data_IF_388807884028
#
_entry.id   IF_388807884028
#
_cell.length_a   1.000
_cell.length_b   1.000
_cell.length_c   1.000
_cell.angle_alpha   90.00
_cell.angle_beta   90.00
_cell.angle_gamma   90.00
#
_symmetry.space_group_name_H-M   'P 1'
#
loop_
_entity.id
_entity.type
_entity.pdbx_description
1 polymer ?
#
# COMPACT_ATOMS: atom_id res chain seq x y z
N UNK A 1 36.22 9.35 -12.02
CA UNK A 1 36.58 11.04 -11.82
C UNK A 1 35.43 11.38 -13.28
N UNK A 2 34.72 12.05 -12.32
CA UNK A 2 33.32 12.79 -12.69
C UNK A 2 34.03 14.00 -14.19
N UNK A 3 33.85 14.02 -15.05
CA UNK A 3 34.39 15.40 -15.71
C UNK A 3 34.10 16.67 -15.11
N UNK A 4 34.58 17.23 -14.30
CA UNK A 4 34.86 18.69 -14.14
C UNK A 4 34.72 19.32 -15.84
N UNK A 5 33.69 20.03 -16.48
CA UNK A 5 33.68 20.73 -17.57
C UNK A 5 34.26 21.61 -17.28
N UNK A 6 35.34 21.99 -17.86
CA UNK A 6 36.24 23.36 -17.60
C UNK A 6 35.71 24.44 -17.90
N UNK A 7 35.09 25.28 -16.95
CA UNK A 7 34.45 26.61 -16.76
C UNK A 7 35.16 27.60 -17.57
N UNK A 8 36.31 27.16 -17.84
CA UNK A 8 37.20 28.67 -19.31
C UNK A 8 36.75 27.47 -20.34
N UNK A 9 36.63 26.68 -20.52
CA UNK A 9 36.22 26.55 -22.04
C UNK A 9 34.55 26.34 -22.42
N UNK A 10 34.30 26.59 -20.95
CA UNK A 10 32.47 27.14 -21.32
C UNK A 10 32.16 27.95 -21.52
N UNK A 11 33.05 29.12 -20.80
CA UNK A 11 33.11 30.64 -20.88
C UNK A 11 34.00 31.09 -22.83
N UNK A 12 34.39 29.84 -23.10
CA UNK A 12 35.00 30.22 -24.56
C UNK A 12 34.13 30.24 -25.97
N UNK A 13 32.44 29.01 -25.44
CA UNK A 13 32.20 28.38 -26.24
C UNK A 13 30.78 29.44 -27.33
N UNK A 14 31.51 29.62 -28.75
CA UNK A 14 30.54 30.53 -29.30
C UNK A 14 29.06 30.05 -29.71
N UNK A 15 28.65 30.97 -29.72
CA UNK A 15 26.58 30.76 -30.03
C UNK A 15 26.52 29.79 -31.31
N UNK A 16 27.85 29.31 -32.31
CA UNK A 16 27.33 28.49 -33.70
C UNK A 16 27.99 27.03 -32.58
N UNK A 17 28.93 26.93 -32.28
CA UNK A 17 29.37 25.89 -31.36
C UNK A 17 28.08 24.99 -30.44
N UNK A 18 27.67 26.32 -29.72
CA UNK A 18 26.70 25.71 -28.77
C UNK A 18 25.42 25.29 -29.41
N UNK A 19 24.88 25.93 -30.73
CA UNK A 19 23.35 25.91 -31.84
C UNK A 19 23.99 24.26 -32.16
N UNK A 20 25.40 24.29 -32.83
CA UNK A 20 25.47 22.39 -33.28
C UNK A 20 25.72 21.56 -32.58
N UNK A 21 26.27 21.61 -31.18
CA UNK A 21 26.38 21.10 -30.48
C UNK A 21 25.11 20.33 -29.97
N UNK A 22 23.98 21.61 -30.04
CA UNK A 22 22.52 21.13 -29.69
C UNK A 22 21.76 20.46 -30.48
N UNK A 23 22.55 20.59 -31.86
CA UNK A 23 21.59 19.68 -33.32
C UNK A 23 22.16 18.81 -33.32
N UNK A 24 23.40 18.67 -32.85
CA UNK A 24 23.89 17.29 -32.97
C UNK A 24 23.55 16.07 -31.98
N UNK A 25 23.46 16.40 -30.66
CA UNK A 25 22.57 16.13 -29.58
C UNK A 25 20.78 15.85 -30.03
N UNK A 26 20.10 16.90 -30.49
CA UNK A 26 18.77 15.75 -31.04
C UNK A 26 18.74 15.10 -31.78
N UNK A 27 19.61 15.42 -33.01
CA UNK A 27 19.96 14.15 -34.10
C UNK A 27 20.06 13.07 -34.00
N UNK A 28 21.13 12.91 -32.83
CA UNK A 28 21.46 11.15 -32.01
C UNK A 28 20.42 10.94 -31.17
N UNK A 29 19.48 12.04 -30.28
CA UNK A 29 18.08 11.72 -29.78
C UNK A 29 16.99 11.12 -30.52
N UNK A 30 17.01 11.82 -32.00
CA UNK A 30 15.75 11.23 -32.69
C UNK A 30 16.21 10.14 -33.59
N UNK A 31 17.70 9.43 -33.78
CA UNK A 31 18.12 8.32 -34.14
C UNK A 31 17.30 7.23 -33.24
N UNK A 32 18.18 7.31 -31.73
CA UNK A 32 17.94 6.64 -30.65
C UNK A 32 16.85 6.22 -29.97
N UNK A 33 15.71 7.47 -29.68
CA UNK A 33 14.06 7.28 -29.23
C UNK A 33 13.30 6.30 -29.81
N UNK A 34 13.13 5.99 -31.26
CA UNK A 34 12.26 5.21 -31.19
C UNK A 34 12.85 3.56 -31.05
N UNK A 35 14.34 3.20 -30.46
CA UNK A 35 14.95 2.03 -30.34
C UNK A 35 14.11 1.49 -28.45
N UNK A 36 14.66 3.47 -28.11
CA UNK A 36 14.48 2.98 -26.85
C UNK A 36 12.56 2.98 -26.36
N UNK A 37 12.13 3.45 -27.42
CA UNK A 37 10.27 3.36 -27.10
C UNK A 37 9.93 1.95 -27.47
N UNK A 38 10.80 1.57 -28.75
CA UNK A 38 10.51 -0.07 -28.89
C UNK A 38 10.77 -0.99 -27.51
N UNK A 39 11.40 -0.87 -26.93
CA UNK A 39 12.03 -1.93 -25.79
C UNK A 39 11.25 -1.59 -24.07
N UNK A 40 11.07 -0.06 -24.20
CA UNK A 40 9.53 0.53 -23.30
C UNK A 40 8.18 -0.46 -23.54
N UNK A 41 8.18 0.04 -24.44
CA UNK A 41 6.63 -0.86 -24.72
C UNK A 41 6.72 -2.69 -25.12
N UNK A 42 7.99 -3.17 -25.12
CA UNK A 42 8.11 -4.40 -24.82
C UNK A 42 8.09 -4.92 -23.60
N UNK A 43 8.78 -4.00 -22.61
CA UNK A 43 8.67 -4.30 -21.02
C UNK A 43 7.24 -3.93 -20.42
N UNK A 44 6.67 -2.89 -21.11
CA UNK A 44 5.17 -2.31 -20.95
C UNK A 44 4.09 -3.87 -21.24
N UNK A 45 4.43 -4.24 -22.51
CA UNK A 45 3.76 -5.60 -22.71
C UNK A 45 3.50 -6.77 -22.08
N UNK A 46 5.03 -6.72 -21.14
CA UNK A 46 5.87 -7.98 -20.45
C UNK A 46 5.32 -7.39 -18.92
N UNK A 47 5.26 -6.53 -18.44
CA UNK A 47 4.61 -6.26 -16.90
C UNK A 47 2.84 -6.15 -17.11
N UNK A 48 2.27 -5.86 -17.94
CA UNK A 48 0.89 -5.74 -17.65
C UNK A 48 0.26 -7.01 -16.91
N UNK A 49 0.57 -7.86 -17.81
CA UNK A 49 -0.35 -9.39 -17.76
C UNK A 49 0.57 -9.79 -16.40
N UNK A 50 1.48 -9.28 -15.74
CA UNK A 50 1.78 -9.73 -14.25
C UNK A 50 0.98 -8.78 -13.51
N UNK A 51 0.49 -7.89 -13.53
CA UNK A 51 0.06 -6.99 -12.51
C UNK A 51 -1.02 -7.24 -12.27
N UNK A 52 -2.08 -7.19 -13.89
CA UNK A 52 -3.67 -8.21 -13.75
C UNK A 52 -3.49 -9.20 -12.88
N UNK A 53 -2.46 -10.16 -13.40
CA UNK A 53 -2.34 -11.74 -12.28
C UNK A 53 -2.42 -10.92 -11.02
N UNK A 54 -1.49 -10.22 -10.50
CA UNK A 54 -1.11 -10.50 -9.64
C UNK A 54 -2.54 -9.61 -8.28
N UNK A 55 -2.98 -8.58 -9.32
CA UNK A 55 -4.47 -7.93 -8.63
C UNK A 55 -5.67 -8.79 -8.63
N UNK A 56 -5.58 -9.55 -9.92
CA UNK A 56 -6.85 -10.58 -9.49
C UNK A 56 -6.27 -11.75 -8.47
N UNK A 57 -5.05 -12.49 -7.96
CA UNK A 57 -5.14 -13.09 -6.92
C UNK A 57 -5.06 -12.42 -5.66
N UNK A 58 -4.60 -10.82 -5.77
CA UNK A 58 -4.82 -10.30 -4.62
C UNK A 58 -6.36 -9.98 -3.90
N UNK A 59 -7.09 -9.99 -5.27
CA UNK A 59 -8.33 -9.76 -4.87
C UNK A 59 -9.41 -11.11 -4.46
N UNK A 60 -9.01 -12.11 -4.65
CA UNK A 60 -9.05 -14.08 -4.69
C UNK A 60 -8.74 -13.69 -3.63
N UNK A 61 -7.27 -13.42 -2.94
CA UNK A 61 -6.94 -13.56 -1.48
C UNK A 61 -8.16 -12.65 -0.44
N UNK A 62 -8.88 -11.12 -0.98
CA UNK A 62 -9.34 -10.93 -0.41
C UNK A 62 -10.55 -11.95 -0.10
N UNK A 63 -11.32 -11.96 -1.16
CA UNK A 63 -12.67 -12.62 -1.22
C UNK A 63 -12.50 -13.55 -0.28
N UNK A 64 -11.62 -14.74 -0.16
CA UNK A 64 -12.10 -15.41 0.93
C UNK A 64 -11.44 -15.31 2.38
N UNK A 65 -10.62 -13.97 2.71
CA UNK A 65 -10.66 -13.35 4.27
C UNK A 65 -12.11 -12.87 4.42
N UNK A 66 -12.93 -11.82 3.71
CA UNK A 66 -14.10 -11.99 3.61
C UNK A 66 -15.22 -12.94 3.74
N UNK A 67 -14.75 -13.97 3.27
CA UNK A 67 -15.63 -14.91 3.66
C UNK A 67 -15.49 -16.28 4.98
N UNK A 68 -14.28 -16.19 5.08
CA UNK A 68 -13.53 -16.78 6.29
C UNK A 68 -14.06 -15.64 7.87
N UNK A 69 -14.34 -14.24 7.52
CA UNK A 69 -15.09 -13.35 8.35
C UNK A 69 -15.97 -13.67 8.76
N UNK A 70 -17.03 -13.97 7.37
CA UNK A 70 -18.37 -13.71 7.95
C UNK A 70 -18.90 -15.43 8.92
N UNK A 71 -17.97 -16.32 8.35
CA UNK A 71 -17.82 -17.86 8.86
C UNK A 71 -17.71 -17.57 9.93
N UNK A 72 -16.34 -16.81 11.08
CA UNK A 72 -16.18 -16.30 12.15
C UNK A 72 -17.20 -15.55 12.67
N UNK A 73 -17.59 -15.22 12.23
CA UNK A 73 -18.75 -13.74 12.89
C UNK A 73 -20.08 -14.50 13.18
N UNK A 74 -20.42 -15.40 12.12
CA UNK A 74 -21.66 -16.23 12.57
C UNK A 74 -21.40 -17.14 13.36
N UNK A 75 -20.11 -17.67 13.67
CA UNK A 75 -19.99 -18.63 14.94
C UNK A 75 -20.05 -18.26 16.22
N UNK A 76 -19.32 -16.91 16.25
CA UNK A 76 -18.93 -16.22 17.10
C UNK A 76 -20.22 -15.48 17.94
N UNK A 77 -21.23 -15.48 17.10
CA UNK A 77 -22.60 -14.48 17.43
C UNK A 77 -23.78 -16.07 18.10
N UNK A 78 -23.36 -16.76 17.21
CA UNK A 78 -24.13 -18.08 17.72
C UNK A 78 -24.07 -18.52 18.74
N UNK A 79 -22.46 -18.11 18.87
CA UNK A 79 -21.52 -19.15 20.83
C UNK A 79 -21.90 -18.31 21.74
N UNK A 80 -21.95 -17.05 21.56
CA UNK A 80 -22.52 -15.64 22.73
C UNK A 80 -23.73 -15.99 23.24
N UNK A 81 -24.75 -16.15 22.37
CA UNK A 81 -25.96 -16.78 22.51
C UNK A 81 -26.05 -17.62 23.54
N UNK A 82 -25.26 -19.29 23.09
CA UNK A 82 -25.36 -20.16 23.91
C UNK A 82 -24.45 -19.40 25.39
N UNK A 83 -23.51 -18.94 25.09
CA UNK A 83 -23.03 -18.67 26.52
C UNK A 83 -23.94 -17.91 27.39
N UNK A 84 -24.67 -16.99 27.03
CA UNK A 84 -25.80 -17.01 27.57
C UNK A 84 -27.06 -17.58 28.48
N UNK A 85 -27.46 -18.97 27.07
CA UNK A 85 -28.54 -19.68 27.81
C UNK A 85 -27.70 -20.41 28.92
N UNK A 86 -25.85 -20.47 28.89
CA UNK A 86 -25.72 -21.68 29.92
C UNK A 86 -25.20 -20.82 31.13
N UNK A 87 -25.37 -19.56 31.10
CA UNK A 87 -25.72 -18.96 32.77
C UNK A 87 -26.65 -19.28 33.20
N UNK A 88 -27.84 -18.87 32.68
CA UNK A 88 -28.75 -19.32 33.05
C UNK A 88 -29.06 -20.25 33.79
N UNK A 89 -29.20 -21.20 32.55
CA UNK A 89 -29.42 -22.92 33.15
C UNK A 89 -28.23 -22.85 34.47
N UNK A 90 -27.32 -22.58 34.49
CA UNK A 90 -26.39 -22.72 35.65
C UNK A 90 -27.16 -21.88 36.73
N UNK A 91 -27.75 -20.49 36.88
CA UNK A 91 -28.28 -20.01 37.65
C UNK A 91 -29.23 -20.91 38.36
N UNK A 92 -29.99 -21.31 37.58
CA UNK A 92 -31.19 -22.11 37.99
C UNK A 92 -30.60 -23.66 38.91
N UNK A 93 -30.26 -23.93 38.01
CA UNK A 93 -29.31 -25.35 38.92
C UNK A 93 -28.32 -24.92 40.46
N UNK A 94 -28.19 -23.76 40.35
CA UNK A 94 -27.38 -23.33 41.15
C UNK A 94 -28.80 -23.14 42.38
N UNK A 95 -29.79 -22.34 42.14
CA UNK A 95 -31.36 -22.51 42.82
C UNK A 95 -31.78 -23.75 43.39
N UNK A 96 -31.66 -24.56 42.72
CA UNK A 96 -32.69 -26.40 42.99
C UNK A 96 -31.57 -27.11 43.72
N UNK A 97 -30.55 -26.33 44.20
CA UNK A 97 -29.40 -27.44 44.64
C UNK A 97 -29.13 -28.60 43.93
N UNK A 98 -29.10 -28.99 42.62
CA UNK A 98 -28.79 -29.89 42.01
C UNK A 98 -27.42 -30.08 41.60
N UNK A 99 -27.27 -28.72 41.73
CA UNK A 99 -25.17 -29.13 42.28
C UNK A 99 -24.50 -29.47 42.67
N UNK A 100 -24.87 -30.83 42.87
CA UNK A 100 -24.38 -31.78 44.28
C UNK A 100 -22.78 -31.14 44.07
N UNK A 101 -21.99 -31.10 44.00
CA UNK A 101 -20.43 -30.42 44.17
C UNK A 101 -19.55 -30.80 45.05
N UNK A 102 -18.72 -31.95 43.71
CA UNK A 102 -17.58 -32.35 44.43
C UNK A 102 -16.05 -31.04 43.79
N UNK A 103 -16.36 -30.18 43.13
CA UNK A 103 -14.94 -29.52 42.53
C UNK A 103 -16.08 -28.02 42.78
N UNK A 104 -14.80 -27.43 43.37
CA UNK A 104 -14.96 -25.58 43.47
C UNK A 104 -15.43 -24.51 42.39
N UNK A 105 -17.04 -23.98 43.02
CA UNK A 105 -18.20 -23.57 42.13
C UNK A 105 -16.88 -22.49 41.79
N UNK A 106 -16.00 -21.74 41.90
CA UNK A 106 -15.16 -20.85 41.32
C UNK A 106 -14.78 -21.01 40.45
N UNK A 107 -14.22 -22.17 40.09
CA UNK A 107 -13.19 -22.66 38.92
C UNK A 107 -14.13 -22.55 37.56
N UNK A 108 -15.02 -22.91 37.52
CA UNK A 108 -16.43 -22.52 36.41
C UNK A 108 -16.76 -21.58 36.10
N UNK A 109 -16.77 -20.78 37.38
CA UNK A 109 -16.87 -19.10 37.10
C UNK A 109 -16.11 -18.78 36.18
N UNK A 110 -14.67 -18.50 37.03
CA UNK A 110 -13.38 -18.53 35.65
C UNK A 110 -13.28 -18.67 34.65
N UNK A 111 -13.73 -20.12 34.32
CA UNK A 111 -13.48 -20.27 33.01
C UNK A 111 -14.48 -19.90 31.57
N UNK A 112 -15.55 -19.44 32.50
CA UNK A 112 -16.55 -19.15 31.53
C UNK A 112 -15.96 -17.14 31.00
N UNK A 113 -15.70 -17.10 32.31
CA UNK A 113 -15.68 -15.14 32.33
C UNK A 113 -13.86 -15.39 31.61
N UNK A 114 -13.27 -16.47 31.61
CA UNK A 114 -11.95 -16.20 30.79
C UNK A 114 -12.53 -16.23 29.74
N UNK A 115 -13.02 -17.33 29.24
CA UNK A 115 -13.80 -17.25 27.52
C UNK A 115 -14.17 -15.95 26.85
N UNK A 116 -15.15 -15.43 27.88
CA UNK A 116 -15.83 -14.17 27.31
C UNK A 116 -14.80 -12.78 27.23
N UNK A 117 -13.58 -12.70 28.53
CA UNK A 117 -12.31 -11.88 28.62
C UNK A 117 -11.51 -12.04 27.20
N UNK A 118 -11.20 -13.42 27.00
CA UNK A 118 -10.27 -13.43 25.30
C UNK A 118 -10.95 -13.22 24.44
N UNK A 119 -12.65 -13.62 24.51
CA UNK A 119 -13.34 -13.18 23.11
C UNK A 119 -13.54 -11.69 23.23
N UNK A 120 -13.50 -10.89 24.01
CA UNK A 120 -13.64 -9.45 24.19
C UNK A 120 -12.20 -8.32 23.78
N UNK A 121 -10.97 -9.79 24.48
CA UNK A 121 -9.76 -9.00 23.97
C UNK A 121 -9.05 -9.19 22.45
N UNK A 122 -9.76 -10.16 21.86
CA UNK A 122 -9.58 -10.91 20.45
C UNK A 122 -10.10 -9.52 19.72
N UNK A 123 -11.55 -9.33 19.99
CA UNK A 123 -12.13 -8.03 19.16
C UNK A 123 -11.98 -6.85 19.37
N UNK A 124 -11.53 -6.29 20.45
CA UNK A 124 -11.59 -4.94 20.75
C UNK A 124 -9.93 -4.81 20.64
N UNK A 125 -9.09 -5.30 20.62
CA UNK A 125 -7.39 -5.04 20.75
C UNK A 125 -6.86 -4.95 19.08
N UNK A 126 -6.52 -4.25 18.95
CA UNK A 126 -5.65 -3.59 17.54
C UNK A 126 -4.50 -4.52 17.50
N UNK A 127 -4.67 -5.69 18.01
CA UNK A 127 -3.68 -7.07 17.86
C UNK A 127 -2.37 -7.46 16.61
N UNK A 128 -1.25 -7.77 16.68
CA UNK A 128 -0.32 -8.33 15.56
C UNK A 128 -1.12 -9.83 15.18
N UNK A 129 -0.92 -10.07 13.67
CA UNK A 129 -1.35 -11.49 13.66
C UNK A 129 -0.38 -12.63 14.50
N UNK A 130 0.53 -12.03 14.98
CA UNK A 130 1.42 -13.42 15.97
C UNK A 130 0.80 -13.43 17.26
N UNK A 131 0.16 -12.06 17.96
CA UNK A 131 -0.78 -11.85 19.33
C UNK A 131 -1.74 -12.51 19.53
N UNK A 132 -2.83 -11.88 18.33
CA UNK A 132 -3.81 -12.75 17.61
C UNK A 132 -3.98 -14.20 17.89
N UNK A 133 -2.91 -15.49 17.44
CA UNK A 133 -2.73 -16.28 17.38
C UNK A 133 -2.44 -17.16 18.44
N UNK A 134 -1.89 -16.21 19.33
CA UNK A 134 -1.49 -17.03 21.06
C UNK A 134 -2.87 -16.57 21.74
N UNK A 135 -3.63 -15.70 21.68
CA UNK A 135 -4.92 -15.65 22.20
C UNK A 135 -5.83 -16.85 21.92
N UNK A 136 -6.25 -17.01 20.49
CA UNK A 136 -6.78 -18.42 19.76
C UNK A 136 -6.04 -19.65 20.26
N UNK A 137 -4.98 -19.86 20.75
CA UNK A 137 -4.06 -20.72 20.92
C UNK A 137 -5.01 -21.35 22.97
N UNK A 138 -4.43 -19.93 23.52
CA UNK A 138 -5.13 -19.88 24.84
C UNK A 138 -6.63 -20.40 24.96
N UNK A 139 -7.26 -19.52 24.74
CA UNK A 139 -8.78 -19.79 24.25
C UNK A 139 -9.25 -21.36 23.85
N UNK A 140 -8.63 -22.02 23.11
CA UNK A 140 -8.89 -23.70 22.62
C UNK A 140 -8.53 -24.47 23.65
N UNK A 141 -6.84 -23.81 24.45
CA UNK A 141 -6.99 -24.75 26.06
C UNK A 141 -7.99 -24.71 26.76
N UNK A 142 -8.74 -23.67 27.45
CA UNK A 142 -9.38 -23.52 27.99
C UNK A 142 -11.26 -24.27 27.27
N UNK A 143 -10.98 -23.73 26.32
CA UNK A 143 -12.39 -24.93 26.01
C UNK A 143 -11.91 -26.28 26.01
N UNK A 144 -10.67 -26.90 25.43
CA UNK A 144 -10.49 -28.26 26.15
C UNK A 144 -10.01 -28.53 27.33
N UNK A 145 -10.16 -27.49 28.03
CA UNK A 145 -10.04 -27.90 29.95
C UNK A 145 -11.40 -28.27 30.38
N UNK A 146 -12.91 -27.09 29.54
CA UNK A 146 -13.96 -27.08 29.46
C UNK A 146 -14.96 -28.66 28.85
N UNK A 147 -14.18 -29.25 28.24
CA UNK A 147 -14.79 -30.72 27.49
C UNK A 147 -14.19 -31.68 28.38
N UNK A 148 -13.20 -31.79 28.72
CA UNK A 148 -12.54 -32.57 29.53
C UNK A 148 -13.26 -32.44 30.95
N UNK A 149 -13.43 -31.46 31.89
CA UNK A 149 -14.26 -31.42 32.64
C UNK A 149 -15.88 -31.95 33.07
N UNK A 150 -16.22 -31.40 31.62
CA UNK A 150 -17.99 -31.78 31.28
C UNK A 150 -17.81 -33.15 30.97
N UNK A 151 -16.90 -34.21 30.70
CA UNK A 151 -16.56 -35.48 30.12
C UNK A 151 -16.62 -36.41 32.03
N UNK A 152 -15.77 -35.77 32.71
CA UNK A 152 -15.76 -36.53 33.76
C UNK A 152 -16.72 -36.49 34.72
N UNK A 153 -17.47 -35.06 34.54
CA UNK A 153 -18.75 -34.96 35.63
C UNK A 153 -20.05 -36.03 34.43
N UNK A 154 -20.35 -36.26 33.57
CA UNK A 154 -20.74 -37.24 33.01
C UNK A 154 -21.30 -38.04 33.41
N UNK A 155 -20.10 -38.57 33.66
CA UNK A 155 -20.03 -40.25 34.24
C UNK A 155 -20.35 -39.92 35.96
N UNK A 156 -20.48 -38.60 36.52
CA UNK A 156 -20.90 -38.76 38.17
C UNK A 156 -22.78 -37.92 37.99
N UNK A 157 -22.57 -37.23 36.87
CA UNK A 157 -24.41 -37.35 37.60
C UNK A 157 -25.13 -36.59 35.88
N UNK A 158 -26.00 -37.84 35.99
CA UNK A 158 -26.69 -37.57 34.10
C UNK A 158 -27.88 -36.46 34.36
N UNK A 159 -28.38 -35.77 35.76
CA UNK A 159 -29.31 -35.17 35.84
C UNK A 159 -28.71 -33.58 35.17
N UNK A 160 -27.47 -33.45 34.60
CA UNK A 160 -26.96 -31.92 34.21
C UNK A 160 -27.29 -32.24 32.70
N UNK A 161 -27.90 -32.84 32.11
CA UNK A 161 -27.72 -33.07 30.45
C UNK A 161 -27.85 -31.72 29.96
N UNK A 162 -28.83 -31.09 30.17
CA UNK A 162 -29.09 -29.55 29.55
C UNK A 162 -28.13 -28.74 29.22
N UNK A 163 -27.67 -28.68 30.65
CA UNK A 163 -26.32 -28.26 30.42
C UNK A 163 -24.88 -28.45 30.00
N UNK A 164 -24.74 -30.31 29.83
CA UNK A 164 -23.82 -30.34 29.13
C UNK A 164 -23.94 -30.51 27.79
N UNK A 165 -25.36 -30.28 27.15
CA UNK A 165 -25.62 -30.23 25.55
C UNK A 165 -25.36 -28.93 25.37
N UNK A 166 -25.27 -27.78 26.20
CA UNK A 166 -25.21 -26.54 25.49
C UNK A 166 -23.80 -26.20 25.85
N UNK A 167 -23.18 -26.92 26.48
CA UNK A 167 -21.49 -26.25 26.94
C UNK A 167 -20.79 -27.04 25.51
N UNK A 168 -21.13 -28.27 24.94
CA UNK A 168 -20.49 -28.95 23.75
C UNK A 168 -20.94 -28.40 23.15
N UNK A 169 -22.05 -27.69 22.60
CA UNK A 169 -22.40 -26.84 21.44
C UNK A 169 -21.52 -25.72 21.16
N UNK A 170 -21.56 -24.93 22.69
CA UNK A 170 -20.98 -23.59 22.42
C UNK A 170 -19.44 -23.77 22.18
N UNK A 171 -18.73 -25.16 23.00
CA UNK A 171 -17.28 -25.50 22.82
C UNK A 171 -17.14 -26.14 21.38
N UNK A 172 -18.47 -26.16 20.68
CA UNK A 172 -17.84 -26.34 18.86
C UNK A 172 -18.29 -25.40 17.97
N UNK A 173 -19.33 -24.26 18.56
CA UNK A 173 -19.25 -23.18 18.28
C UNK A 173 -17.84 -22.42 18.03
N UNK A 174 -17.22 -22.41 19.10
CA UNK A 174 -15.80 -21.45 19.37
C UNK A 174 -14.98 -22.10 18.48
N UNK A 175 -15.04 -23.66 18.45
CA UNK A 175 -13.71 -24.09 17.13
C UNK A 175 -13.61 -23.69 16.37
N UNK A 176 -14.97 -23.89 15.90
CA UNK A 176 -15.42 -23.67 14.70
C UNK A 176 -14.84 -21.51 14.25
N UNK A 177 -15.12 -21.22 15.29
CA UNK A 177 -14.81 -19.60 14.96
C UNK A 177 -13.17 -19.52 15.07
N UNK A 178 -12.55 -20.35 16.19
CA UNK A 178 -10.91 -20.21 16.44
C UNK A 178 -10.47 -20.69 14.92
N UNK A 179 -11.01 -22.00 14.02
CA UNK A 179 -10.55 -22.31 12.81
C UNK A 179 -10.52 -21.34 11.73
N UNK A 180 -11.83 -21.14 11.54
CA UNK A 180 -12.09 -19.70 10.47
C UNK A 180 -10.95 -18.35 10.73
N UNK A 181 -11.06 -18.39 11.85
CA UNK A 181 -10.40 -17.12 12.32
C UNK A 181 -8.63 -17.61 11.65
N UNK A 182 -7.83 -18.28 12.57
CA UNK A 182 -6.64 -19.23 12.28
C UNK A 182 -6.16 -19.16 10.82
N UNK A 183 -7.27 -19.65 9.81
CA UNK A 183 -7.32 -19.72 8.32
C UNK A 183 -7.49 -18.64 8.04
N UNK A 184 -7.98 -17.56 8.15
CA UNK A 184 -8.10 -15.95 8.02
C UNK A 184 -7.20 -15.32 8.07
N UNK A 185 -6.17 -15.90 9.06
CA UNK A 185 -4.94 -14.78 9.50
C UNK A 185 -3.96 -15.36 8.47
N UNK A 186 -4.02 -16.65 8.03
CA UNK A 186 -3.30 -17.43 6.63
C UNK A 186 -3.25 -16.64 5.37
N UNK A 187 -4.81 -16.12 5.02
CA UNK A 187 -4.80 -16.06 4.11
C UNK A 187 -4.61 -14.47 4.16
N UNK A 188 -4.36 -13.64 5.20
CA UNK A 188 -3.96 -11.99 5.34
C UNK A 188 -3.19 -12.05 4.89
N UNK A 189 -2.44 -12.98 5.92
CA UNK A 189 -1.01 -12.93 5.44
C UNK A 189 -0.02 -13.18 4.15
N UNK A 190 -1.11 -14.37 3.16
CA UNK A 190 -0.84 -14.47 1.74
C UNK A 190 -1.25 -12.96 1.09
N UNK A 191 -2.56 -12.80 1.14
CA UNK A 191 -3.02 -11.08 0.92
C UNK A 191 -1.84 -10.29 0.80
N UNK A 192 -1.42 -10.00 1.83
CA UNK A 192 -0.49 -8.94 2.35
C UNK A 192 1.00 -9.46 1.55
N UNK A 193 1.17 -10.17 1.19
CA UNK A 193 2.57 -10.38 0.37
C UNK A 193 2.08 -10.07 -1.03
N UNK A 194 1.01 -11.15 -1.43
CA UNK A 194 0.27 -10.58 -3.08
C UNK A 194 0.43 -9.30 -3.16
N UNK A 195 -0.04 -8.65 -2.47
CA UNK A 195 -0.60 -6.87 -2.58
C UNK A 195 1.61 -5.87 -2.48
N UNK A 196 2.28 -6.55 -1.49
CA UNK A 196 3.50 -6.11 -1.80
C UNK A 196 3.96 -6.25 -3.34
N UNK A 197 3.80 -7.34 -3.72
CA UNK A 197 3.83 -7.89 -4.98
C UNK A 197 3.76 -7.22 -6.17
N UNK A 198 2.08 -7.03 -6.08
CA UNK A 198 1.44 -6.41 -6.99
C UNK A 198 1.55 -5.02 -7.26
N UNK A 199 2.12 -4.36 -5.96
CA UNK A 199 2.41 -2.89 -5.87
C UNK A 199 3.56 -2.54 -6.71
N UNK A 200 4.44 -3.24 -6.21
CA UNK A 200 5.98 -3.09 -6.57
C UNK A 200 6.06 -3.28 -8.28
N UNK A 201 5.46 -4.20 -8.84
CA UNK A 201 5.18 -4.44 -10.31
C UNK A 201 3.70 -3.12 -11.09
N UNK A 202 3.24 -2.94 -9.82
CA UNK A 202 2.13 -1.75 -10.35
C UNK A 202 3.25 -0.14 -10.48
N UNK A 203 4.22 -0.11 -9.55
CA UNK A 203 4.63 1.42 -9.52
C UNK A 203 5.93 1.17 -10.85
N UNK A 204 6.43 0.19 -11.17
CA UNK A 204 7.47 -0.13 -11.99
C UNK A 204 6.77 -0.13 -13.16
N UNK A 205 5.55 -0.85 -13.73
CA UNK A 205 4.80 -0.17 -14.67
C UNK A 205 4.31 1.13 -14.63
N UNK A 206 4.03 2.01 -14.24
CA UNK A 206 3.58 3.53 -14.00
C UNK A 206 4.78 4.73 -14.50
N UNK A 207 6.09 3.70 -13.66
CA UNK A 207 7.04 4.56 -14.06
C UNK A 207 7.73 4.39 -15.53
N UNK A 208 7.62 3.41 -15.99
CA UNK A 208 7.96 2.52 -17.34
C UNK A 208 6.75 3.84 -18.36
N UNK A 209 5.47 3.77 -18.03
CA UNK A 209 4.39 4.20 -19.07
C UNK A 209 5.04 5.93 -19.09
N UNK A 210 5.81 6.75 -17.68
CA UNK A 210 5.83 7.58 -17.58
C UNK A 210 7.22 7.63 -18.07
N UNK A 211 7.94 6.83 -18.65
CA UNK A 211 9.12 7.24 -19.36
C UNK A 211 8.51 7.34 -20.85
N UNK A 212 8.06 6.37 -21.69
CA UNK A 212 7.57 6.15 -22.59
C UNK A 212 6.88 7.26 -22.77
N UNK A 213 6.13 8.34 -22.18
CA UNK A 213 5.15 9.26 -22.40
C UNK A 213 5.95 10.07 -22.60
N UNK A 214 7.48 10.53 -21.86
CA UNK A 214 8.26 11.42 -22.09
C UNK A 214 8.96 10.82 -23.40
N UNK A 215 9.06 9.86 -23.65
CA UNK A 215 9.59 9.55 -24.48
C UNK A 215 8.86 9.77 -26.04
N UNK A 216 7.86 9.57 -26.07
CA UNK A 216 6.77 10.08 -27.08
C UNK A 216 7.24 11.65 -27.31
N UNK A 217 6.88 12.33 -26.09
CA UNK A 217 7.08 13.63 -26.15
C UNK A 217 8.53 14.26 -27.02
N UNK A 218 9.35 13.58 -26.50
CA UNK A 218 10.76 13.90 -26.87
C UNK A 218 10.95 13.79 -28.55
N UNK A 219 10.27 13.02 -28.14
CA UNK A 219 10.23 12.23 -30.25
C UNK A 219 9.25 13.41 -31.04
N UNK A 220 8.16 13.63 -30.66
CA UNK A 220 7.33 14.44 -31.42
C UNK A 220 8.03 15.75 -31.58
N UNK A 221 9.06 16.47 -30.34
CA UNK A 221 9.22 17.82 -30.40
C UNK A 221 11.13 18.05 -30.75
N UNK A 222 11.28 16.50 -31.56
CA UNK A 222 12.68 16.40 -32.24
C UNK A 222 12.52 17.25 -33.39
N UNK A 223 11.69 16.78 -34.40
CA UNK A 223 11.56 17.00 -35.45
C UNK A 223 11.35 18.67 -35.78
N UNK A 224 10.62 19.50 -34.54
CA UNK A 224 10.58 21.34 -34.11
C UNK A 224 11.69 21.66 -33.96
N UNK A 225 12.50 21.07 -33.07
CA UNK A 225 13.62 21.36 -32.72
C UNK A 225 14.75 21.35 -33.58
N UNK A 226 15.01 20.53 -33.88
CA UNK A 226 16.29 20.18 -35.36
C UNK A 226 15.55 21.43 -36.16
N UNK A 227 14.56 21.37 -36.65
CA UNK A 227 14.66 22.73 -37.65
C UNK A 227 14.73 24.00 -37.10
N UNK A 228 14.55 23.78 -35.57
CA UNK A 228 14.37 25.59 -35.35
C UNK A 228 16.28 25.57 -34.81
N UNK A 229 17.11 24.88 -35.16
CA UNK A 229 18.91 24.86 -34.78
C UNK A 229 18.89 24.68 -35.93
N UNK A 230 18.37 23.87 -37.04
CA UNK A 230 19.34 24.39 -38.35
C UNK A 230 18.87 26.09 -39.10
N UNK A 231 17.64 26.23 -38.73
CA UNK A 231 17.51 27.71 -39.47
C UNK A 231 18.30 28.83 -38.33
N UNK A 232 18.82 28.40 -37.28
CA UNK A 232 19.47 28.90 -36.66
C UNK A 232 21.21 29.28 -37.00
N UNK A 233 21.35 28.04 -37.28
CA UNK A 233 23.07 27.97 -37.72
C UNK A 233 22.83 28.50 -39.53
N UNK A 234 21.77 28.51 -40.17
CA UNK A 234 21.75 29.05 -41.90
C UNK A 234 20.95 30.92 -41.42
N UNK A 235 20.18 31.26 -40.83
CA UNK A 235 19.69 32.46 -41.01
C UNK A 235 20.60 33.97 -39.75
N UNK A 236 21.02 32.68 -38.97
CA UNK A 236 22.06 33.52 -37.41
C UNK A 236 20.92 33.27 -36.33
N UNK A 237 21.38 34.20 -34.76
CA UNK A 237 20.93 34.08 -33.83
C UNK A 237 20.30 35.21 -33.09
N UNK A 238 20.12 36.09 -34.50
CA UNK A 238 19.34 37.50 -34.28
C UNK A 238 17.76 37.27 -34.37
N UNK A 239 17.26 38.59 -34.63
CA UNK A 239 15.99 38.29 -35.26
C UNK A 239 15.82 37.92 -36.39
N UNK A 240 14.87 36.81 -36.29
CA UNK A 240 14.74 36.48 -37.97
C UNK A 240 13.50 36.26 -38.49
N UNK A 241 12.08 36.28 -37.45
CA UNK A 241 11.00 36.07 -38.11
C UNK A 241 9.79 36.48 -37.05
N UNK A 242 8.69 36.31 -37.13
CA UNK A 242 7.85 36.49 -36.02
C UNK A 242 7.57 34.71 -35.29
N UNK A 243 7.82 34.99 -34.26
CA UNK A 243 8.21 33.27 -33.92
C UNK A 243 9.62 32.62 -33.17
N UNK A 244 10.76 33.71 -34.08
CA UNK A 244 12.13 33.52 -33.71
C UNK A 244 12.72 35.02 -33.16
N UNK A 245 12.41 34.96 -32.02
CA UNK A 245 13.51 36.14 -31.21
C UNK A 245 14.68 36.12 -31.06
N UNK A 246 15.29 37.78 -31.21
CA UNK A 246 17.19 37.35 -30.92
C UNK A 246 16.93 36.88 -29.76
N UNK A 247 18.29 35.53 -29.82
CA UNK A 247 18.87 35.04 -28.76
C UNK A 247 20.33 35.72 -27.88
N UNK A 248 20.79 36.51 -28.75
CA UNK A 248 21.89 37.29 -28.43
C UNK A 248 21.73 38.49 -27.57
N UNK A 249 20.46 39.15 -27.37
CA UNK A 249 19.42 40.03 -26.94
C UNK A 249 20.34 40.05 -25.57
N UNK A 250 20.21 39.02 -24.63
CA UNK A 250 20.72 38.89 -23.51
C UNK A 250 22.02 39.47 -23.27
N UNK A 251 23.21 38.73 -24.18
CA UNK A 251 24.41 38.54 -24.35
C UNK A 251 24.57 40.46 -24.36
N UNK A 252 24.22 40.86 -25.38
CA UNK A 252 24.66 42.18 -26.12
C UNK A 252 24.20 43.30 -25.08
N UNK A 253 23.17 43.06 -24.38
CA UNK A 253 22.72 43.49 -22.80
C UNK A 253 23.29 44.22 -22.21
N UNK A 254 24.05 42.53 -21.74
CA UNK A 254 25.32 42.60 -20.40
C UNK A 254 26.25 43.22 -20.86
N UNK A 255 27.19 43.12 -22.15
CA UNK A 255 27.92 43.78 -22.77
C UNK A 255 27.80 44.93 -22.99
N UNK A 256 26.91 46.01 -23.58
CA UNK A 256 26.67 47.39 -23.41
C UNK A 256 26.12 47.75 -21.91
N UNK A 257 26.85 47.70 -20.86
CA UNK A 257 27.06 47.63 -19.81
C UNK A 257 25.70 47.44 -18.58
N UNK A 258 24.46 46.98 -19.37
CA UNK A 258 23.43 46.68 -18.90
C UNK A 258 23.20 45.29 -18.11
N UNK A 259 21.93 45.16 -16.96
CA UNK A 259 21.52 44.12 -15.98
C UNK A 259 21.58 42.85 -16.57
N UNK A 260 21.76 41.76 -15.90
CA UNK A 260 21.91 40.07 -16.77
C UNK A 260 20.06 39.99 -15.90
N UNK A 261 20.12 39.23 -17.09
CA UNK A 261 18.48 38.53 -16.42
C UNK A 261 18.26 38.31 -15.50
N UNK A 262 19.19 37.83 -14.74
CA UNK A 262 19.22 37.07 -13.15
C UNK A 262 19.53 38.39 -12.63
N UNK A 263 19.97 39.13 -12.53
CA UNK A 263 20.08 40.41 -11.79
C UNK A 263 19.26 41.02 -11.84
N UNK A 264 18.10 41.26 -12.85
CA UNK A 264 16.92 41.70 -12.91
C UNK A 264 15.78 41.27 -11.95
N UNK A 265 15.64 40.15 -12.07
CA UNK A 265 14.78 39.26 -11.31
C UNK A 265 14.83 39.21 -9.96
N UNK A 266 16.38 39.35 -9.69
CA UNK A 266 16.74 39.85 -8.03
C UNK A 266 15.91 41.25 -7.82
N UNK A 267 16.17 41.90 -8.18
CA UNK A 267 15.41 43.26 -8.27
C UNK A 267 14.01 42.87 -8.17
N UNK A 268 13.29 42.72 -8.99
CA UNK A 268 12.31 42.15 -9.42
C UNK A 268 11.43 41.86 -7.95
N UNK A 269 11.83 40.91 -7.61
CA UNK A 269 11.75 40.28 -6.17
C UNK A 269 11.60 40.88 -5.28
N UNK A 270 13.14 41.77 -4.86
CA UNK A 270 12.84 42.74 -3.81
C UNK A 270 11.81 43.94 -3.56
N UNK A 271 11.56 44.28 -4.91
CA UNK A 271 10.67 45.16 -5.19
C UNK A 271 8.90 44.73 -4.76
N UNK A 272 9.13 43.92 -5.23
CA UNK A 272 7.66 42.89 -4.64
C UNK A 272 7.14 42.68 -3.10
N UNK A 273 8.33 42.65 -2.47
CA UNK A 273 8.10 42.39 -1.14
C UNK A 273 8.20 43.89 -0.38
N UNK A 274 8.85 44.95 -0.97
CA UNK A 274 8.94 45.89 -0.22
C UNK A 274 7.32 46.45 -0.20
N UNK A 275 6.71 46.16 -1.36
CA UNK A 275 5.29 46.96 -1.65
C UNK A 275 4.01 45.99 -1.48
N UNK A 276 4.58 44.73 -0.45
CA UNK A 276 3.55 43.79 -0.22
C UNK A 276 3.69 43.86 1.56
N UNK A 277 4.69 44.94 2.26
CA UNK A 277 4.98 45.25 3.56
C UNK A 277 3.94 46.50 3.81
N UNK A 278 3.59 47.12 2.43
CA UNK A 278 2.69 48.32 3.09
C UNK A 278 1.04 48.48 2.66
N UNK A 279 0.29 47.73 2.60
CA UNK A 279 -1.30 47.18 2.50
C UNK A 279 -1.62 46.44 4.10
#
# INVERSE_FOLDING_TARGET
MPNEMDTEALLNVGPEELASSLLKRRLMLKESLPGVIRNLEAEEDSLTPKVERGSEAFQAANKKVSNLKGERDDAQIKANIIVSEIKEIRERLNKSGGMISLDPKWKKRKLIEEIEKLEHEIQTSALDQRSERKLLERRRVLISENDKWLKDRKDSNPDMLQYIDKSKEMSRLFKKADKAHSRMLDSVERAQSLYEKSSTASEELREIKGQLDRARELLSQSDKAIGHWERRLEEGFGQIAPGFKDLLRGRDTVRNGGPSTFSKRSRSKNTKKTRSEEE
#
